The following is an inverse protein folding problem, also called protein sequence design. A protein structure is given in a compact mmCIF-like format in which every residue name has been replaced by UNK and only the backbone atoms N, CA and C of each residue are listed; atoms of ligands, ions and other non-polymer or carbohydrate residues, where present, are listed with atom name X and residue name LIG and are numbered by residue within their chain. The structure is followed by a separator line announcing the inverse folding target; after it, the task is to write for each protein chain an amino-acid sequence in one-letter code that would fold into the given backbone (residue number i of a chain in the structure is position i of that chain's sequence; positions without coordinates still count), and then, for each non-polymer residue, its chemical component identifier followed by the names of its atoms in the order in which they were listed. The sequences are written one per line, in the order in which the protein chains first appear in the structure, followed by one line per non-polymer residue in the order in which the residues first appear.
data_IF_509624547510
#
_entry.id   IF_509624547510
#
_cell.length_a   1.000
_cell.length_b   1.000
_cell.length_c   1.000
_cell.angle_alpha   90.00
_cell.angle_beta   90.00
_cell.angle_gamma   90.00
#
_symmetry.space_group_name_H-M   'P 1'
#
loop_
_entity.id
_entity.type
_entity.pdbx_description
1 polymer ?
#
# COMPACT_ATOMS: atom_id res chain seq x y z
N UNK A 1 10.16 -32.01 4.69
CA UNK A 1 9.78 -30.54 4.90
C UNK A 1 8.56 -30.94 3.93
N UNK A 2 7.55 -30.72 3.71
CA UNK A 2 6.34 -31.26 3.27
C UNK A 2 6.47 -30.22 2.56
N UNK A 3 6.18 -30.19 0.60
CA UNK A 3 6.14 -29.13 -0.14
C UNK A 3 4.72 -28.17 0.57
N UNK A 4 4.94 -26.97 0.46
CA UNK A 4 3.94 -25.96 0.58
C UNK A 4 2.70 -26.35 -0.91
N UNK A 5 1.45 -26.42 -0.11
CA UNK A 5 0.12 -26.55 -1.31
C UNK A 5 0.54 -25.39 -2.39
N UNK A 6 -0.05 -26.26 -3.61
CA UNK A 6 0.28 -24.75 -4.29
C UNK A 6 -0.97 -23.85 -4.37
N UNK A 7 -0.98 -22.69 -4.21
CA UNK A 7 -1.58 -21.06 -4.29
C UNK A 7 -2.34 -21.25 -4.69
N UNK A 8 -3.60 -21.65 -4.41
CA UNK A 8 -5.09 -21.95 -5.12
C UNK A 8 -5.60 -20.35 -5.16
N UNK A 9 -6.08 -19.88 -5.95
CA UNK A 9 -7.25 -18.82 -6.32
C UNK A 9 -8.83 -19.27 -6.87
N UNK A 10 -8.58 -19.79 -6.44
CA UNK A 10 -10.14 -20.99 -6.86
C UNK A 10 -11.21 -20.68 -6.08
N UNK A 11 -10.38 -20.63 -4.89
CA UNK A 11 -11.71 -20.42 -4.04
C UNK A 11 -12.40 -18.77 -3.78
N UNK A 12 -13.53 -18.62 -2.84
CA UNK A 12 -14.18 -17.47 -2.88
C UNK A 12 -13.39 -16.83 -2.58
N UNK A 13 -12.96 -15.97 -1.57
CA UNK A 13 -11.75 -15.37 -1.58
C UNK A 13 -10.34 -15.02 -2.69
N UNK A 14 -9.80 -16.14 -3.48
CA UNK A 14 -9.09 -15.82 -4.25
C UNK A 14 -9.77 -14.97 -5.62
N UNK A 15 -10.92 -15.76 -6.01
CA UNK A 15 -11.27 -14.92 -6.89
C UNK A 15 -11.79 -13.05 -6.83
N UNK A 16 -12.01 -12.76 -5.68
CA UNK A 16 -11.83 -11.92 -5.10
C UNK A 16 -10.90 -10.66 -4.95
N UNK A 17 -9.91 -11.13 -5.16
CA UNK A 17 -8.60 -10.96 -5.10
C UNK A 17 -8.59 -10.82 -6.49
N UNK A 18 -8.16 -11.93 -7.35
CA UNK A 18 -8.26 -11.82 -9.07
C UNK A 18 -9.16 -10.50 -9.27
N UNK A 19 -10.66 -10.67 -8.22
CA UNK A 19 -11.81 -9.58 -9.49
C UNK A 19 -11.01 -7.99 -8.58
N UNK A 20 -10.69 -8.26 -7.98
CA UNK A 20 -10.18 -6.37 -7.30
C UNK A 20 -8.49 -6.05 -8.38
N UNK A 21 -8.03 -7.05 -8.22
CA UNK A 21 -6.59 -6.92 -9.03
C UNK A 21 -7.03 -6.29 -10.72
N UNK A 22 -7.40 -7.13 -11.15
CA UNK A 22 -8.12 -6.80 -12.04
C UNK A 22 -8.73 -5.63 -12.47
N UNK A 23 -9.35 -5.10 -11.88
CA UNK A 23 -10.21 -3.89 -11.50
C UNK A 23 -9.14 -2.45 -11.66
N UNK A 24 -8.32 -3.25 -10.66
CA UNK A 24 -7.12 -1.88 -10.55
C UNK A 24 -6.36 -1.92 -11.58
N UNK A 25 -6.44 -2.83 -12.43
CA UNK A 25 -5.40 -2.82 -13.20
C UNK A 25 -5.73 -2.19 -14.25
N UNK A 26 -7.04 -2.57 -14.49
CA UNK A 26 -7.85 -1.88 -15.71
C UNK A 26 -8.36 -0.23 -15.50
N UNK A 27 -8.30 0.40 -14.24
CA UNK A 27 -8.29 1.34 -13.71
C UNK A 27 -6.91 2.36 -14.02
N UNK A 28 -6.08 1.75 -14.18
CA UNK A 28 -4.55 1.76 -14.21
C UNK A 28 -4.29 2.23 -15.78
N UNK A 29 -4.64 1.49 -16.69
CA UNK A 29 -4.51 1.13 -18.44
C UNK A 29 -5.57 2.28 -18.63
N UNK A 30 -6.85 2.39 -18.29
CA UNK A 30 -7.24 4.09 -18.55
C UNK A 30 -6.83 5.10 -18.25
N UNK A 31 -6.35 5.25 -17.49
CA UNK A 31 -5.27 6.54 -17.62
C UNK A 31 -6.06 7.26 -15.88
N UNK A 32 -6.80 6.36 -15.30
CA UNK A 32 -7.49 6.84 -14.19
C UNK A 32 -6.88 7.58 -13.09
N UNK A 33 -7.18 9.06 -12.71
CA UNK A 33 -6.37 9.40 -11.50
C UNK A 33 -6.01 8.50 -10.42
N UNK A 34 -4.69 8.65 -9.88
CA UNK A 34 -4.17 7.69 -8.80
C UNK A 34 -4.75 7.78 -7.44
N UNK A 35 -5.41 9.22 -7.41
CA UNK A 35 -6.37 9.12 -6.34
C UNK A 35 -7.60 8.34 -6.33
N UNK A 36 -8.33 8.73 -7.32
CA UNK A 36 -9.48 7.97 -7.53
C UNK A 36 -9.19 6.13 -7.53
N UNK A 37 -7.97 6.25 -8.28
CA UNK A 37 -8.20 4.30 -8.42
C UNK A 37 -7.54 3.92 -7.07
N UNK A 38 -6.63 4.69 -5.90
CA UNK A 38 -6.39 4.32 -4.77
C UNK A 38 -7.64 4.36 -4.11
N UNK A 39 -8.48 5.45 -4.10
CA UNK A 39 -10.18 5.55 -3.38
C UNK A 39 -10.81 4.54 -3.55
N UNK A 40 -11.02 4.23 -4.77
CA UNK A 40 -12.11 2.89 -5.52
C UNK A 40 -11.64 1.28 -4.77
N UNK A 41 -10.08 1.36 -4.67
CA UNK A 41 -9.15 0.22 -4.31
C UNK A 41 -10.04 -0.14 -2.78
N UNK A 42 -9.56 1.30 -1.99
CA UNK A 42 -9.40 1.02 -0.65
C UNK A 42 -11.14 0.72 -0.02
N UNK A 43 -12.14 1.38 -1.35
CA UNK A 43 -13.42 1.37 -1.14
C UNK A 43 -14.00 -0.37 -1.41
N UNK A 44 -13.28 -1.07 -2.35
CA UNK A 44 -13.76 -2.36 -2.70
C UNK A 44 -12.91 -2.90 -1.38
N UNK A 45 -11.76 -2.92 -0.99
CA UNK A 45 -11.47 -3.74 0.14
C UNK A 45 -12.20 -3.66 1.61
N UNK A 46 -12.70 -2.37 1.64
CA UNK A 46 -13.66 -2.31 3.39
C UNK A 46 -15.09 -3.11 2.28
N UNK A 47 -15.55 -3.08 1.15
CA UNK A 47 -16.83 -3.58 1.16
C UNK A 47 -16.57 -5.11 1.17
N UNK A 48 -15.27 -5.56 1.24
CA UNK A 48 -14.88 -6.74 1.13
C UNK A 48 -15.01 -7.27 2.59
N UNK A 49 -15.44 -6.72 3.66
CA UNK A 49 -15.22 -7.17 4.79
C UNK A 49 -13.51 -6.85 5.39
N UNK A 50 -12.49 -6.15 4.76
CA UNK A 50 -11.22 -5.94 5.22
C UNK A 50 -11.74 -4.63 6.01
N UNK A 51 -11.10 -4.66 7.53
CA UNK A 51 -11.38 -3.73 8.88
C UNK A 51 -10.40 -2.60 8.64
N UNK A 52 -10.44 -2.10 7.10
CA UNK A 52 -9.48 -0.90 7.07
C UNK A 52 -10.07 0.77 7.85
N UNK A 53 -9.47 0.51 8.56
CA UNK A 53 -9.72 2.57 9.00
C UNK A 53 -8.68 3.46 7.99
N UNK A 54 -7.65 3.67 7.78
CA UNK A 54 -6.86 4.02 6.59
C UNK A 54 -5.73 3.41 5.79
N UNK A 55 -5.29 3.83 5.06
CA UNK A 55 -4.68 3.46 4.20
C UNK A 55 -3.58 4.71 3.41
N UNK A 56 -2.40 4.02 3.41
CA UNK A 56 -1.28 5.36 2.51
C UNK A 56 -0.73 4.39 1.22
N UNK A 57 -1.15 5.39 0.21
CA UNK A 57 0.23 5.00 -1.01
C UNK A 57 1.10 6.20 -1.37
N UNK A 58 2.37 5.80 -1.84
CA UNK A 58 3.38 6.71 -2.17
C UNK A 58 3.98 6.04 -2.90
N UNK A 59 4.79 7.23 -3.96
CA UNK A 59 5.30 6.91 -5.02
C UNK A 59 6.44 7.95 -5.09
N UNK A 60 7.90 7.96 -5.06
CA UNK A 60 8.77 8.52 -5.66
C UNK A 60 9.02 8.44 -7.13
N UNK A 61 8.93 9.85 -7.17
CA UNK A 61 9.78 10.51 -8.57
C UNK A 61 10.80 10.87 -9.02
N UNK A 62 11.14 10.89 -10.25
CA UNK A 62 12.17 11.37 -10.82
C UNK A 62 12.34 12.65 -11.17
N UNK A 63 11.58 13.41 -10.82
CA UNK A 63 11.42 15.29 -10.77
C UNK A 63 12.48 15.29 -9.58
N UNK A 64 13.41 16.44 -10.53
CA UNK A 64 14.32 17.15 -9.29
C UNK A 64 13.49 18.33 -8.07
N UNK A 65 12.66 18.81 -8.69
CA UNK A 65 11.70 19.08 -7.38
C UNK A 65 11.10 18.58 -6.50
N UNK A 66 10.41 17.75 -6.99
CA UNK A 66 9.22 16.59 -6.14
C UNK A 66 10.03 15.24 -5.72
N UNK A 67 10.02 15.28 -4.63
CA UNK A 67 10.39 13.69 -3.72
C UNK A 67 9.64 12.56 -4.27
N UNK A 68 8.07 13.01 -4.72
CA UNK A 68 7.18 12.10 -4.59
C UNK A 68 5.68 12.30 -4.87
N UNK A 69 4.64 11.47 -4.51
CA UNK A 69 3.66 11.64 -4.57
C UNK A 69 2.87 10.84 -3.49
N UNK A 70 1.72 11.59 -2.55
CA UNK A 70 1.83 10.45 -1.45
C UNK A 70 -0.18 10.42 -1.47
N UNK A 71 -0.89 9.94 -1.13
CA UNK A 71 -2.19 9.47 -1.57
C UNK A 71 -2.61 8.91 0.16
N UNK A 72 -3.33 9.53 0.96
CA UNK A 72 -4.21 8.79 2.03
C UNK A 72 -5.75 8.77 2.27
N UNK A 73 -5.80 7.85 2.18
CA UNK A 73 -7.42 7.52 2.47
C UNK A 73 -8.31 6.80 3.82
N UNK A 74 -8.89 7.84 4.12
CA UNK A 74 -9.67 6.96 5.65
C UNK A 74 -11.21 7.15 5.13
N UNK A 75 -11.57 6.31 6.02
CA UNK A 75 -12.75 5.57 6.23
C UNK A 75 -14.06 6.63 6.24
N UNK A 76 -13.65 7.51 7.23
CA UNK A 76 -14.70 8.33 7.75
C UNK A 76 -15.38 9.37 6.75
N UNK A 77 -14.10 9.42 6.07
CA UNK A 77 -14.00 10.85 5.00
C UNK A 77 -14.20 10.69 4.12
N UNK A 78 -14.39 9.33 3.36
CA UNK A 78 -14.37 8.36 1.59
C UNK A 78 -13.75 8.95 0.64
N UNK A 79 -12.75 10.20 1.03
CA UNK A 79 -12.08 10.56 0.09
C UNK A 79 -10.11 10.40 0.44
N UNK A 80 -10.02 10.71 -0.52
CA UNK A 80 -8.35 10.75 -0.94
C UNK A 80 -7.48 12.21 -1.06
N UNK A 81 -6.90 12.26 0.12
CA UNK A 81 -5.64 13.27 0.28
C UNK A 81 -4.47 13.00 -0.48
N UNK A 82 -3.86 13.77 -1.47
CA UNK A 82 -3.43 13.71 -2.56
C UNK A 82 -2.48 14.83 -1.96
N UNK A 83 -1.10 14.70 -2.08
CA UNK A 83 0.71 15.53 -1.51
C UNK A 83 1.55 15.49 -2.20
N UNK A 84 1.36 16.34 -2.67
CA UNK A 84 3.11 16.55 -3.29
C UNK A 84 3.79 17.16 -2.30
N UNK A 85 5.13 16.27 -2.37
CA UNK A 85 6.31 16.02 -1.53
C UNK A 85 7.77 16.55 -1.93
N UNK A 86 8.03 17.79 -1.54
CA UNK A 86 9.17 18.27 -1.97
C UNK A 86 10.29 17.94 -1.74
N UNK A 87 11.49 17.55 -2.67
CA UNK A 87 12.76 17.00 -2.58
C UNK A 87 13.38 17.38 -1.46
N UNK A 88 14.05 17.41 -0.11
CA UNK A 88 14.81 17.77 0.50
C UNK A 88 15.03 17.12 1.78
N UNK A 89 15.94 17.42 2.53
CA UNK A 89 16.07 17.22 3.88
C UNK A 89 14.92 16.57 5.00
N UNK A 90 14.03 17.28 5.00
CA UNK A 90 12.52 16.93 5.50
C UNK A 90 11.99 16.14 5.12
N UNK A 91 11.95 15.67 3.48
CA UNK A 91 11.20 14.64 2.87
C UNK A 91 12.51 13.11 3.06
N UNK A 92 13.33 13.34 3.50
CA UNK A 92 14.33 11.94 3.52
C UNK A 92 14.11 11.70 4.79
N UNK A 93 14.40 12.80 6.11
CA UNK A 93 13.87 12.69 7.64
C UNK A 93 12.99 12.25 8.03
N UNK A 94 11.40 12.64 7.27
CA UNK A 94 10.10 11.76 7.41
C UNK A 94 10.38 10.48 6.94
N UNK A 95 11.24 10.03 5.82
CA UNK A 95 10.78 9.01 5.27
C UNK A 95 11.76 7.72 6.58
N UNK A 96 12.91 8.22 7.10
CA UNK A 96 13.75 7.42 7.67
C UNK A 96 13.29 7.43 9.01
N UNK A 97 12.48 8.24 9.49
CA UNK A 97 12.16 8.08 11.30
C UNK A 97 11.02 7.45 10.86
N UNK A 98 10.14 7.70 9.99
CA UNK A 98 9.03 6.73 9.96
C UNK A 98 8.87 5.26 9.43
N UNK A 99 7.59 4.57 9.44
CA UNK A 99 7.26 3.03 9.22
C UNK A 99 8.20 2.85 8.36
N UNK A 100 8.69 3.57 6.84
CA UNK A 100 9.33 3.23 5.92
C UNK A 100 10.45 3.25 6.39
N UNK A 101 10.96 3.85 6.88
CA UNK A 101 12.34 3.61 6.86
C UNK A 101 12.72 2.15 7.68
N UNK A 102 12.46 1.89 8.65
CA UNK A 102 12.24 0.75 9.18
C UNK A 102 12.35 -0.45 7.75
N UNK A 103 11.02 -0.04 7.31
CA UNK A 103 10.48 -1.35 6.83
C UNK A 103 12.12 -1.36 5.34
N UNK A 104 12.68 -0.17 5.20
CA UNK A 104 13.73 -0.28 4.27
C UNK A 104 15.09 -1.06 4.66
N UNK A 105 15.16 -0.58 6.29
CA UNK A 105 16.67 -1.05 6.71
C UNK A 105 16.28 -2.36 6.77
N UNK A 106 14.92 -3.54 7.47
CA UNK A 106 14.47 -4.32 7.42
C UNK A 106 14.94 -5.30 6.17
N UNK A 107 14.81 -4.94 5.24
CA UNK A 107 14.60 -5.37 3.39
C UNK A 107 15.46 -6.04 3.23
N UNK A 108 16.73 -5.94 3.32
CA UNK A 108 17.59 -7.09 2.87
C UNK A 108 18.09 -8.09 3.57
N UNK A 109 17.83 -7.77 5.18
CA UNK A 109 17.91 -8.90 6.24
C UNK A 109 16.83 -10.09 5.46
N UNK A 110 15.49 -9.42 5.50
CA UNK A 110 14.14 -10.57 5.42
C UNK A 110 14.46 -10.96 4.19
N UNK A 111 15.20 -10.57 3.41
CA UNK A 111 14.87 -11.49 2.36
C UNK A 111 16.18 -12.31 1.85
N UNK A 112 17.28 -12.32 2.66
CA UNK A 112 18.18 -13.20 2.98
C UNK A 112 17.63 -14.34 3.72
N UNK A 113 16.37 -14.13 4.56
CA UNK A 113 15.89 -15.25 5.37
C UNK A 113 14.49 -15.85 4.84
N UNK A 114 14.45 -15.77 3.66
CA UNK A 114 13.44 -16.47 2.61
C UNK A 114 12.02 -15.67 2.94
N UNK A 115 12.07 -13.99 3.82
CA UNK A 115 10.53 -13.47 4.40
C UNK A 115 10.24 -11.84 3.92
N UNK A 116 9.16 -11.76 4.32
CA UNK A 116 9.42 -10.32 4.18
C UNK A 116 9.73 -9.62 5.17
N UNK A 117 9.70 -8.15 5.06
CA UNK A 117 10.08 -7.37 6.47
C UNK A 117 8.37 -6.83 6.96
N UNK A 118 8.34 -6.84 8.61
CA UNK A 118 7.44 -7.15 8.94
C UNK A 118 6.89 -6.17 9.82
N UNK A 119 6.36 -4.81 9.80
CA UNK A 119 5.21 -4.03 10.86
C UNK A 119 4.37 -5.06 11.77
N UNK A 120 4.98 -4.84 12.51
CA UNK A 120 4.12 -5.22 14.23
C UNK A 120 3.46 -4.09 14.68
N UNK A 121 2.39 -3.61 14.24
CA UNK A 121 1.08 -2.64 14.62
C UNK A 121 0.68 -3.36 16.08
N UNK A 122 0.09 -2.84 16.85
CA UNK A 122 -0.41 -3.01 17.79
C UNK A 122 -2.22 -2.69 17.50
N UNK A 123 -3.04 -4.09 17.25
CA UNK A 123 -4.28 -3.90 16.78
C UNK A 123 -4.72 -3.12 18.00
N UNK A 124 -4.71 -3.33 19.16
CA UNK A 124 -5.30 -2.97 20.44
C UNK A 124 -3.95 -2.69 21.45
N UNK A 125 -3.91 -1.31 22.12
CA UNK A 125 -3.46 -1.34 23.46
C UNK A 125 -3.14 0.44 23.20
N UNK A 126 -2.60 0.36 24.88
CA UNK A 126 -4.00 0.83 25.52
C UNK A 126 -4.69 1.46 25.42
#
# INVERSE_FOLDING_TARGET
MEPLPPLSFDAALGRQIIALHRWAVDQGLRGSPADRLFEGFCERLAAAGVPLTRAFAGMRTLHPQWAGYAYTWLHDRGAVEPAQIERGEAYEQDVSSGPFGLLIEQAPRAAAEGGWPRLRRRLAGP
#
